data_IF_238078883525
#
_entry.id   IF_238078883525
#
_cell.length_a   1.000
_cell.length_b   1.000
_cell.length_c   1.000
_cell.angle_alpha   90.00
_cell.angle_beta   90.00
_cell.angle_gamma   90.00
#
_symmetry.space_group_name_H-M   'P 1'
#
loop_
_entity.id
_entity.type
_entity.pdbx_description
1 polymer ?
#
# COMPACT_ATOMS: atom_id res chain seq x y z
N UNK A 1 0.44 -18.38 -12.89
CA UNK A 1 1.93 -19.34 -12.40
C UNK A 1 2.65 -18.50 -10.91
N UNK A 2 2.24 -19.91 -10.24
CA UNK A 2 2.63 -19.53 -8.90
C UNK A 2 4.25 -20.07 -8.20
N UNK A 3 5.22 -19.96 -8.08
CA UNK A 3 6.19 -20.57 -7.79
C UNK A 3 6.62 -20.49 -6.24
N UNK A 4 7.29 -21.81 -5.34
CA UNK A 4 7.21 -21.58 -4.33
C UNK A 4 9.00 -20.79 -3.89
N UNK A 5 9.32 -20.44 -3.10
CA UNK A 5 10.62 -20.39 -3.06
C UNK A 5 11.11 -19.83 -1.34
N UNK A 6 12.45 -20.54 -1.03
CA UNK A 6 12.27 -20.99 0.25
C UNK A 6 13.23 -19.24 0.44
N UNK A 7 13.24 -19.31 2.03
CA UNK A 7 13.93 -18.41 2.51
C UNK A 7 15.41 -18.91 2.91
N UNK A 8 16.75 -18.14 2.75
CA UNK A 8 17.73 -18.65 3.43
C UNK A 8 17.94 -18.44 5.20
N UNK A 9 18.45 -19.01 5.53
CA UNK A 9 18.52 -19.93 6.93
C UNK A 9 18.55 -18.02 8.13
N UNK A 10 18.89 -16.80 7.10
CA UNK A 10 19.24 -15.22 7.57
C UNK A 10 17.90 -14.57 7.01
N UNK A 11 17.24 -14.85 6.38
CA UNK A 11 15.57 -14.24 5.85
C UNK A 11 14.80 -15.00 7.11
N UNK A 12 14.84 -16.22 7.09
CA UNK A 12 14.34 -16.86 7.99
C UNK A 12 14.31 -16.07 9.55
N UNK A 13 15.71 -16.25 9.85
CA UNK A 13 15.81 -15.35 10.82
C UNK A 13 15.50 -14.02 11.14
N UNK A 14 15.38 -13.11 10.17
CA UNK A 14 14.00 -12.07 9.77
C UNK A 14 12.80 -12.19 10.36
N UNK A 15 12.18 -13.29 9.23
CA UNK A 15 10.96 -13.68 9.44
C UNK A 15 10.49 -14.18 11.01
N UNK A 16 11.19 -14.63 11.79
CA UNK A 16 11.18 -15.23 12.98
C UNK A 16 11.09 -14.34 14.02
N UNK A 17 11.90 -12.97 13.95
CA UNK A 17 12.38 -12.16 14.88
C UNK A 17 10.94 -11.18 14.72
N UNK A 18 10.52 -11.06 13.05
CA UNK A 18 8.59 -9.95 13.13
C UNK A 18 7.55 -10.54 14.04
N UNK A 19 7.74 -12.13 13.57
CA UNK A 19 6.66 -12.42 13.68
C UNK A 19 6.46 -13.00 15.43
N UNK A 20 7.89 -13.19 16.02
CA UNK A 20 8.14 -13.35 17.39
C UNK A 20 8.17 -12.32 18.31
N UNK A 21 8.51 -11.42 17.90
CA UNK A 21 8.27 -9.82 18.79
C UNK A 21 7.57 -9.60 19.92
N UNK A 22 7.76 -8.56 20.40
CA UNK A 22 6.76 -7.73 21.20
C UNK A 22 5.29 -7.64 20.13
N UNK A 23 4.49 -7.47 20.81
CA UNK A 23 2.96 -7.34 20.39
C UNK A 23 2.45 -6.48 19.36
N UNK A 24 3.46 -5.15 20.39
CA UNK A 24 3.20 -3.94 19.14
C UNK A 24 4.27 -3.82 18.26
N UNK A 25 5.40 -4.67 17.56
CA UNK A 25 6.33 -4.94 16.87
C UNK A 25 5.99 -6.44 16.03
N UNK A 26 5.44 -6.76 16.50
CA UNK A 26 4.92 -8.29 15.89
C UNK A 26 4.01 -8.03 14.84
N UNK A 27 4.38 -8.69 13.55
CA UNK A 27 3.48 -8.76 12.24
C UNK A 27 2.80 -10.09 11.98
N UNK A 28 1.78 -10.18 10.89
CA UNK A 28 1.38 -11.56 10.65
C UNK A 28 2.15 -11.94 9.81
N UNK A 29 2.18 -13.26 9.42
CA UNK A 29 3.05 -14.48 8.76
C UNK A 29 3.46 -13.61 7.10
N UNK A 30 2.12 -13.12 6.41
CA UNK A 30 2.20 -12.83 5.45
C UNK A 30 3.27 -11.42 5.03
N UNK A 31 3.26 -10.63 5.91
CA UNK A 31 3.73 -9.22 6.13
C UNK A 31 5.25 -9.86 6.33
N UNK A 32 5.14 -10.72 7.93
CA UNK A 32 6.76 -10.77 7.56
C UNK A 32 7.38 -11.54 6.51
N UNK A 33 7.28 -13.02 5.97
CA UNK A 33 7.62 -13.32 5.00
C UNK A 33 7.84 -12.42 3.58
N UNK A 34 7.27 -11.76 3.29
CA UNK A 34 7.41 -10.43 2.00
C UNK A 34 8.45 -9.65 2.50
N UNK A 35 8.58 -9.23 4.03
CA UNK A 35 9.55 -8.31 4.65
C UNK A 35 11.62 -9.28 4.25
N UNK A 36 11.05 -10.09 4.67
CA UNK A 36 12.00 -11.46 4.95
C UNK A 36 12.84 -11.54 3.47
N UNK A 37 11.60 -11.95 2.63
CA UNK A 37 12.26 -12.46 1.05
C UNK A 37 12.77 -10.93 0.26
N UNK A 38 12.10 -9.85 0.36
CA UNK A 38 12.57 -9.10 0.00
C UNK A 38 13.86 -8.26 0.42
N UNK A 39 14.29 -8.46 1.85
CA UNK A 39 15.32 -8.06 2.54
C UNK A 39 16.85 -8.94 1.43
N UNK A 40 16.24 -10.47 1.70
CA UNK A 40 17.28 -11.48 1.27
C UNK A 40 17.33 -11.67 0.12
N UNK A 41 16.28 -11.13 -1.26
CA UNK A 41 16.57 -11.23 -2.29
C UNK A 41 16.98 -9.85 -3.11
N UNK A 42 16.76 -8.76 -2.56
CA UNK A 42 16.80 -7.13 -2.83
C UNK A 42 15.85 -7.10 -3.67
N UNK A 43 14.81 -7.29 -3.91
CA UNK A 43 13.07 -7.02 -4.04
C UNK A 43 12.51 -5.66 -3.75
N UNK A 44 12.20 -5.42 -3.90
CA UNK A 44 10.83 -4.22 -3.32
C UNK A 44 9.70 -5.17 -2.62
N UNK A 45 9.55 -4.52 -1.64
CA UNK A 45 8.07 -5.36 -0.75
C UNK A 45 6.99 -4.44 -1.04
N UNK A 46 5.60 -4.43 -1.20
CA UNK A 46 4.81 -4.37 -1.20
C UNK A 46 3.77 -4.55 -0.15
N UNK A 47 3.38 -3.53 0.57
CA UNK A 47 2.86 -3.70 2.10
C UNK A 47 2.01 -2.21 1.76
N UNK A 48 0.89 -3.08 2.25
CA UNK A 48 -0.44 -1.84 2.56
C UNK A 48 -1.14 -1.60 4.11
N UNK A 49 0.17 -2.67 5.15
CA UNK A 49 -0.31 -2.10 6.21
C UNK A 49 0.45 -1.37 6.76
N UNK A 50 -0.06 -0.53 7.96
CA UNK A 50 0.66 0.92 8.47
C UNK A 50 1.93 0.81 9.09
N UNK A 51 1.90 -0.80 10.37
CA UNK A 51 2.75 -1.34 11.32
C UNK A 51 3.59 -1.55 10.65
N UNK A 52 3.96 -2.55 9.30
CA UNK A 52 4.74 -3.19 8.54
C UNK A 52 5.50 -1.97 7.84
N UNK A 53 5.04 -1.22 7.31
CA UNK A 53 5.27 0.05 6.65
C UNK A 53 6.16 1.04 7.40
N UNK A 54 5.83 1.09 8.68
CA UNK A 54 6.04 2.02 9.42
C UNK A 54 7.80 1.47 10.60
N UNK A 55 7.15 0.31 10.86
CA UNK A 55 8.03 -0.79 11.31
C UNK A 55 9.38 -1.24 9.73
N UNK A 56 9.55 -1.28 8.76
CA UNK A 56 10.26 -1.38 7.77
C UNK A 56 11.21 0.06 7.28
N UNK A 57 10.36 1.25 7.75
CA UNK A 57 11.11 2.54 7.99
C UNK A 57 11.87 2.65 8.91
N UNK A 58 11.76 2.00 10.05
CA UNK A 58 12.67 2.44 11.25
C UNK A 58 13.92 1.40 11.21
N UNK A 59 13.70 0.12 11.28
CA UNK A 59 14.38 -0.90 11.34
C UNK A 59 14.95 -1.62 9.94
N UNK A 60 14.61 -1.26 8.26
CA UNK A 60 14.98 -1.18 7.44
C UNK A 60 14.99 -0.28 6.00
N UNK A 61 16.02 0.74 6.52
CA UNK A 61 15.77 2.18 5.80
C UNK A 61 15.94 1.86 4.13
N UNK A 62 16.89 0.68 3.99
CA UNK A 62 17.21 0.40 2.84
C UNK A 62 16.50 -0.38 1.90
N UNK A 63 15.23 -0.80 2.49
CA UNK A 63 14.54 -1.54 1.82
C UNK A 63 13.69 -0.60 1.38
N UNK A 64 13.25 -1.08 -0.11
CA UNK A 64 12.09 -0.20 -0.79
C UNK A 64 10.98 -1.02 -0.68
N UNK A 65 9.95 0.19 0.10
CA UNK A 65 8.09 -0.68 0.62
C UNK A 65 7.65 0.59 -0.08
N UNK A 66 6.76 -0.20 -1.12
CA UNK A 66 5.70 0.24 -2.14
C UNK A 66 4.11 -0.02 -1.32
N UNK A 67 2.99 0.55 -2.10
CA UNK A 67 1.90 0.25 -1.39
C UNK A 67 1.28 0.48 -2.53
N UNK A 68 0.26 -0.59 -2.51
CA UNK A 68 -0.04 -1.15 -3.85
C UNK A 68 -0.58 0.30 -4.98
N UNK A 69 -1.05 1.33 -4.16
CA UNK A 69 -2.01 3.01 -4.40
C UNK A 69 0.20 2.74 -5.60
N UNK A 70 1.40 2.92 -5.00
CA UNK A 70 2.59 3.23 -5.72
C UNK A 70 2.34 2.46 -7.10
N UNK A 71 2.62 1.36 -6.64
CA UNK A 71 2.15 0.42 -8.00
C UNK A 71 0.90 0.34 -8.71
N UNK A 72 -0.10 1.16 -8.52
CA UNK A 72 -1.06 1.65 -9.15
C UNK A 72 -1.12 2.65 -10.11
N UNK A 73 -0.29 3.78 -9.43
CA UNK A 73 0.37 4.79 -10.26
C UNK A 73 1.68 5.12 -10.71
N UNK A 74 2.75 3.49 -11.10
CA UNK A 74 3.43 3.79 -11.40
C UNK A 74 3.60 3.37 -13.56
N UNK A 75 4.28 4.26 -13.72
CA UNK A 75 4.48 4.78 -14.98
C UNK A 75 4.11 3.11 -16.07
N UNK A 76 4.87 2.20 -16.15
CA UNK A 76 4.29 0.92 -16.69
C UNK A 76 2.85 0.09 -16.28
N UNK A 77 2.44 -0.15 -15.25
CA UNK A 77 1.22 0.06 -15.03
C UNK A 77 -0.25 1.24 -15.52
N UNK A 78 0.38 2.28 -15.01
CA UNK A 78 -0.52 3.39 -15.74
C UNK A 78 -0.86 3.71 -17.08
N UNK A 79 0.26 2.97 -18.23
CA UNK A 79 0.49 3.01 -19.54
C UNK A 79 -0.35 1.44 -19.74
N UNK A 80 -0.10 0.16 -19.25
CA UNK A 80 -1.22 -0.23 -19.07
C UNK A 80 -2.84 -0.73 -19.58
N UNK A 81 -2.96 0.34 -18.79
CA UNK A 81 -4.48 0.98 -19.00
C UNK A 81 -5.07 1.23 -20.23
N UNK A 82 -6.12 1.24 -20.55
CA UNK A 82 -6.84 1.51 -21.47
C UNK A 82 -7.89 2.45 -21.04
N UNK A 83 -8.38 4.02 -21.87
CA UNK A 83 -8.93 4.84 -21.24
C UNK A 83 -9.13 4.85 -20.02
N UNK A 84 -10.43 5.27 -18.93
CA UNK A 84 -10.55 5.33 -17.72
C UNK A 84 -10.65 4.12 -16.86
N UNK A 85 -9.81 3.13 -17.20
CA UNK A 85 -9.41 2.30 -16.40
C UNK A 85 -8.73 1.71 -15.35
N UNK A 86 -7.56 3.00 -15.33
CA UNK A 86 -6.85 3.11 -14.12
C UNK A 86 -7.97 3.94 -13.02
N UNK A 87 -8.77 4.66 -13.35
CA UNK A 87 -9.87 5.60 -12.55
C UNK A 87 -10.62 4.58 -11.93
N UNK A 88 -11.04 3.47 -12.80
CA UNK A 88 -12.29 2.47 -12.59
C UNK A 88 -11.50 1.50 -11.80
N UNK A 89 -10.30 0.81 -12.16
CA UNK A 89 -9.28 -0.02 -11.10
C UNK A 89 -9.12 0.96 -9.56
N UNK A 90 -8.79 1.83 -9.50
CA UNK A 90 -8.45 2.56 -8.11
C UNK A 90 -9.83 2.72 -7.63
N UNK A 91 -11.00 3.30 -8.14
CA UNK A 91 -12.41 3.39 -7.49
C UNK A 91 -13.10 1.91 -6.39
N UNK A 92 -12.81 0.91 -7.62
CA UNK A 92 -13.08 -0.61 -7.34
C UNK A 92 -11.89 -0.80 -5.93
N UNK A 93 -10.99 -0.41 -5.58
CA UNK A 93 -9.75 -0.79 -5.18
C UNK A 93 -10.30 -0.41 -3.77
N UNK A 94 -10.89 1.25 -3.55
CA UNK A 94 -11.06 1.81 -2.41
C UNK A 94 -12.59 1.56 -2.19
N UNK A 95 -13.09 1.33 -2.80
CA UNK A 95 -14.79 1.04 -2.40
C UNK A 95 -14.66 -0.67 -1.55
N UNK A 96 -14.11 -1.25 -2.73
CA UNK A 96 -14.89 -2.91 -2.49
C UNK A 96 -13.63 -3.64 -1.73
N UNK A 97 -12.59 -3.30 -1.96
CA UNK A 97 -11.00 -3.78 -1.45
C UNK A 97 -11.35 -2.91 -0.11
N UNK A 98 -11.44 -1.73 -0.07
CA UNK A 98 -11.19 -1.16 0.98
C UNK A 98 -9.75 -0.89 1.23
N UNK A 99 -8.82 -0.75 0.17
CA UNK A 99 -7.57 -0.02 -0.15
C UNK A 99 -7.45 0.97 0.85
N UNK A 100 -5.76 1.16 1.33
CA UNK A 100 -5.62 2.66 2.22
C UNK A 100 -4.82 2.82 1.10
N UNK A 101 -4.81 4.63 0.78
CA UNK A 101 -4.26 5.64 0.48
C UNK A 101 -2.68 6.47 1.03
N UNK A 102 -1.28 5.98 0.83
CA UNK A 102 -0.75 6.97 1.42
C UNK A 102 -0.84 8.43 1.57
N UNK A 103 -0.54 8.69 2.65
CA UNK A 103 -0.73 10.59 2.30
C UNK A 103 -0.34 10.86 1.59
N UNK A 104 0.79 10.69 0.97
CA UNK A 104 1.69 11.43 -0.49
C UNK A 104 0.84 10.81 -1.51
N UNK A 105 -0.27 10.61 -1.53
CA UNK A 105 -0.94 10.44 -2.82
C UNK A 105 -2.64 10.66 -2.99
N UNK A 106 -3.14 10.92 -1.51
CA UNK A 106 -4.09 11.54 -1.42
C UNK A 106 -4.20 12.46 -2.38
N UNK A 107 -4.16 13.84 -2.76
CA UNK A 107 -4.18 14.26 -3.60
C UNK A 107 -4.41 14.20 -4.94
N UNK A 108 -3.08 13.28 -5.69
CA UNK A 108 -3.28 12.36 -6.84
C UNK A 108 -4.74 11.57 -6.88
N UNK A 109 -4.29 10.94 -6.54
CA UNK A 109 -6.06 9.65 -6.08
C UNK A 109 -7.32 10.43 -5.67
N UNK A 110 -7.34 11.92 -5.31
CA UNK A 110 -9.04 12.71 -5.07
C UNK A 110 -8.78 12.75 -6.75
N UNK A 111 -7.94 14.07 -7.39
CA UNK A 111 -7.90 14.69 -8.65
C UNK A 111 -8.40 13.63 -9.84
N UNK A 112 -7.69 12.41 -10.11
CA UNK A 112 -7.96 11.56 -10.62
C UNK A 112 -9.51 10.86 -10.58
N UNK A 113 -9.98 10.38 -9.28
CA UNK A 113 -11.57 10.01 -9.04
C UNK A 113 -12.73 11.38 -9.08
N UNK A 114 -12.74 11.87 -9.38
CA UNK A 114 -13.33 13.55 -8.71
C UNK A 114 -13.96 13.16 -7.66
N UNK A 115 -14.97 14.17 -7.64
CA UNK A 115 -15.57 14.83 -6.00
C UNK A 115 -16.34 13.99 -5.99
N UNK A 116 -17.21 12.94 -6.89
CA UNK A 116 -18.81 12.33 -6.78
C UNK A 116 -17.99 10.69 -6.07
N UNK A 117 -16.79 9.74 -6.48
CA UNK A 117 -16.71 9.03 -6.32
C UNK A 117 -15.79 9.05 -5.25
N UNK A 118 -15.01 10.21 -4.69
CA UNK A 118 -14.50 10.17 -3.67
C UNK A 118 -15.87 10.45 -2.56
N UNK A 119 -16.52 10.80 -2.30
CA UNK A 119 -17.27 10.69 -1.50
C UNK A 119 -18.06 9.21 -1.25
N UNK A 120 -18.14 7.91 -2.34
CA UNK A 120 -18.21 6.99 -2.08
C UNK A 120 -17.03 6.27 -1.81
N UNK A 121 -16.03 6.42 -1.51
CA UNK A 121 -14.40 5.99 -1.28
C UNK A 121 -14.70 5.95 0.67
N UNK A 122 -14.93 5.04 0.95
CA UNK A 122 -15.06 5.15 2.69
C UNK A 122 -13.69 4.95 3.06
N UNK A 123 -12.84 4.06 2.47
CA UNK A 123 -11.46 4.22 2.72
C UNK A 123 -10.58 5.43 3.07
N UNK A 124 -11.19 6.35 2.20
CA UNK A 124 -10.39 7.91 2.21
C UNK A 124 -10.88 8.46 3.79
N UNK A 125 -9.71 9.30 4.20
CA UNK A 125 -10.43 10.07 4.91
C UNK A 125 -11.38 11.57 4.57
N UNK A 126 -11.99 11.37 6.01
CA UNK A 126 -13.17 12.01 5.94
C UNK A 126 -13.12 13.60 4.95
N UNK A 127 -11.82 14.18 5.69
CA UNK A 127 -11.68 15.31 5.02
C UNK A 127 -11.50 15.59 3.24
N UNK A 128 -11.00 13.92 2.58
CA UNK A 128 -10.73 14.18 1.63
C UNK A 128 -11.54 12.88 0.37
N UNK A 129 -12.90 12.90 1.17
CA UNK A 129 -14.43 12.58 0.90
C UNK A 129 -15.18 13.97 0.01
N UNK A 130 -15.10 15.12 0.58
CA UNK A 130 -15.38 16.31 0.53
C UNK A 130 -15.37 16.80 -0.75
N UNK A 131 -16.27 17.74 -1.42
CA UNK A 131 -15.91 18.90 -2.54
C UNK A 131 -15.32 19.76 -1.92
N UNK A 132 -14.82 20.77 -2.74
CA UNK A 132 -14.27 21.64 -2.67
C UNK A 132 -15.32 22.93 -2.63
N UNK A 133 -16.67 22.50 -2.49
CA UNK A 133 -17.69 23.51 -2.35
C UNK A 133 -18.17 23.46 -0.77
N UNK A 134 -17.45 23.00 -0.17
CA UNK A 134 -17.70 22.76 0.98
C UNK A 134 -17.36 23.99 2.08
N UNK A 135 -15.61 24.05 1.25
CA UNK A 135 -14.47 24.80 1.55
C UNK A 135 -14.54 26.33 1.69
N UNK A 136 -16.07 26.78 1.28
CA UNK A 136 -16.76 28.36 0.76
C UNK A 136 -17.59 28.78 1.87
N UNK A 137 -18.10 27.79 2.73
CA UNK A 137 -19.23 28.54 3.62
C UNK A 137 -18.73 27.80 4.62
N UNK A 138 -17.86 28.11 5.51
CA UNK A 138 -17.38 27.52 7.04
C UNK A 138 -16.19 28.94 7.17
#
# INVERSE_FOLDING_TARGET
MIREVSLSSTDEAVFLDLVAGPTSLTLDDGEAATIAYALGSGAGALIDERKATDLCADRYPALIVMSTTDLLLADPIVSSFQADGLRECLFLALTVARMRVPERHLAGVCELLGPDRCRECRSLPAAWRQSETSRLTG
#
